data_IF_848071228527
#
_entry.id   IF_848071228527
#
_cell.length_a   1.000
_cell.length_b   1.000
_cell.length_c   1.000
_cell.angle_alpha   90.00
_cell.angle_beta   90.00
_cell.angle_gamma   90.00
#
_symmetry.space_group_name_H-M   'P 1'
#
loop_
_entity.id
_entity.type
_entity.pdbx_description
1 polymer ?
#
# COMPACT_ATOMS: atom_id res chain seq x y z
N UNK A 1 -31.12 1.61 9.64
CA UNK A 1 -29.69 1.76 9.40
C UNK A 1 -29.28 0.45 8.63
N UNK A 2 -28.79 1.13 7.42
CA UNK A 2 -28.39 -0.04 6.46
C UNK A 2 -26.92 -0.14 6.46
N UNK A 3 -26.71 -1.69 6.97
CA UNK A 3 -25.11 -2.13 7.72
C UNK A 3 -24.18 -2.00 6.49
N UNK A 4 -23.20 -1.82 5.97
CA UNK A 4 -22.44 -2.19 4.66
C UNK A 4 -21.46 -3.23 5.29
N UNK A 5 -21.98 -3.88 4.78
CA UNK A 5 -20.76 -5.44 5.06
C UNK A 5 -19.73 -5.45 3.74
N UNK A 6 -18.39 -5.42 5.08
CA UNK A 6 -17.08 -5.62 4.36
C UNK A 6 -16.25 -6.43 4.52
N UNK A 7 -15.65 -7.32 3.84
CA UNK A 7 -14.15 -8.09 3.77
C UNK A 7 -12.91 -7.22 3.46
N UNK A 8 -12.06 -7.65 4.75
CA UNK A 8 -10.69 -7.44 4.54
C UNK A 8 -9.71 -8.17 4.69
N UNK A 9 -9.21 -8.31 3.36
CA UNK A 9 -8.15 -9.36 3.08
C UNK A 9 -6.71 -9.28 3.58
N UNK A 10 -6.23 -9.85 4.26
CA UNK A 10 -4.98 -9.32 5.04
C UNK A 10 -5.11 -8.91 5.78
N UNK A 11 -6.27 -8.70 6.69
CA UNK A 11 -6.15 -8.33 7.91
C UNK A 11 -5.30 -8.26 8.95
N UNK A 12 -4.40 -9.09 9.33
CA UNK A 12 -2.92 -9.05 9.92
C UNK A 12 -2.22 -8.15 9.23
N UNK A 13 -1.93 -7.79 8.36
CA UNK A 13 -1.13 -6.71 7.67
C UNK A 13 -1.41 -5.44 7.71
N UNK A 14 -0.51 -4.53 7.90
CA UNK A 14 -0.25 -3.14 8.17
C UNK A 14 -1.53 -2.37 8.16
N UNK A 15 -1.89 -2.18 7.06
CA UNK A 15 -2.98 -1.59 6.45
C UNK A 15 -4.29 -2.45 6.84
N UNK A 16 -4.19 -3.41 6.72
CA UNK A 16 -5.48 -4.69 7.08
C UNK A 16 -5.89 -3.85 8.50
N UNK A 17 -4.32 -4.34 9.17
CA UNK A 17 -4.88 -4.15 10.88
C UNK A 17 -5.55 -2.85 11.31
N UNK A 18 -4.56 -1.79 10.20
CA UNK A 18 -5.22 -0.27 10.76
C UNK A 18 -7.09 -0.37 10.17
N UNK A 19 -7.12 -0.25 8.97
CA UNK A 19 -8.76 -0.27 8.89
C UNK A 19 -10.05 -1.07 9.20
N UNK A 20 -9.23 -2.18 9.69
CA UNK A 20 -10.10 -2.91 10.97
C UNK A 20 -10.41 -2.69 12.11
N UNK A 21 -8.83 -1.57 12.84
CA UNK A 21 -9.16 -0.70 13.51
C UNK A 21 -9.62 0.44 14.17
N UNK A 22 -9.73 1.04 12.84
CA UNK A 22 -10.73 2.18 12.93
C UNK A 22 -12.69 1.83 12.90
N UNK A 23 -12.37 1.33 11.58
CA UNK A 23 -13.74 0.26 12.01
C UNK A 23 -14.87 -0.23 13.41
N UNK A 24 -13.81 -0.97 13.87
CA UNK A 24 -14.41 -1.70 15.25
C UNK A 24 -15.18 -0.88 15.91
N UNK A 25 -14.85 0.77 15.81
CA UNK A 25 -15.96 1.43 16.36
C UNK A 25 -17.19 1.84 15.94
N UNK A 26 -17.13 1.53 14.85
CA UNK A 26 -18.48 2.38 13.96
C UNK A 26 -19.60 1.09 13.45
N UNK A 27 -20.96 1.33 13.93
CA UNK A 27 -22.28 0.71 14.22
C UNK A 27 -22.70 0.52 12.49
N UNK A 28 -22.29 1.30 11.99
CA UNK A 28 -22.58 1.39 10.35
C UNK A 28 -21.77 0.22 8.90
N UNK A 29 -20.95 -0.67 9.93
CA UNK A 29 -20.01 -1.76 9.19
C UNK A 29 -20.14 -3.37 9.88
N UNK A 30 -20.44 -4.10 9.05
CA UNK A 30 -20.29 -5.22 9.80
C UNK A 30 -18.58 -5.68 8.86
N UNK A 31 -18.02 -5.88 9.68
CA UNK A 31 -16.63 -6.37 9.23
C UNK A 31 -16.33 -8.41 9.08
N UNK A 32 -15.98 -8.51 8.15
CA UNK A 32 -15.04 -9.70 7.94
C UNK A 32 -13.91 -9.26 7.98
N UNK A 33 -12.99 -9.84 8.61
CA UNK A 33 -11.09 -9.87 8.60
C UNK A 33 -10.58 -11.38 8.10
N UNK A 34 -10.01 -11.87 7.10
CA UNK A 34 -9.60 -12.38 6.87
C UNK A 34 -8.00 -12.34 6.31
N UNK A 35 -7.14 -13.58 7.32
CA UNK A 35 -5.34 -13.73 6.86
C UNK A 35 -5.34 -15.23 5.55
N UNK A 36 -4.10 -15.20 5.45
CA UNK A 36 -4.15 -16.51 4.95
C UNK A 36 -4.61 -17.94 5.53
N UNK A 37 -4.57 -17.68 6.73
CA UNK A 37 -5.14 -18.77 7.44
C UNK A 37 -6.87 -18.78 7.35
N UNK A 38 -7.01 -17.99 7.11
CA UNK A 38 -8.62 -18.28 7.16
C UNK A 38 -9.24 -18.27 6.03
N UNK A 39 -8.44 -17.50 4.91
CA UNK A 39 -8.97 -17.63 3.33
C UNK A 39 -7.28 -17.31 2.48
N UNK A 40 -6.78 -18.36 2.12
CA UNK A 40 -6.23 -18.10 0.82
C UNK A 40 -6.25 -17.74 -0.51
N UNK A 41 -5.95 -16.65 -0.19
CA UNK A 41 -6.00 -16.04 -1.68
C UNK A 41 -5.83 -16.57 -3.20
N UNK A 42 -4.81 -17.59 -2.84
CA UNK A 42 -4.54 -18.49 -4.12
C UNK A 42 -5.11 -19.72 -4.61
N UNK A 43 -6.39 -20.25 -3.71
CA UNK A 43 -7.39 -21.03 -3.65
C UNK A 43 -8.23 -20.24 -4.18
N UNK A 44 -8.78 -20.46 -5.39
CA UNK A 44 -9.66 -19.48 -6.05
C UNK A 44 -10.69 -19.72 -6.23
N UNK A 45 -10.89 -21.21 -5.82
CA UNK A 45 -12.77 -21.58 -5.52
C UNK A 45 -13.23 -20.88 -4.41
N UNK A 46 -11.95 -21.41 -3.04
CA UNK A 46 -12.60 -21.12 -2.04
C UNK A 46 -12.49 -19.57 -1.86
N UNK A 47 -12.06 -18.61 -2.56
CA UNK A 47 -12.24 -17.09 -2.41
C UNK A 47 -13.74 -16.96 -3.02
N UNK A 48 -14.26 -17.72 -4.44
CA UNK A 48 -15.37 -17.64 -4.91
C UNK A 48 -16.40 -17.56 -4.29
N UNK A 49 -16.63 -19.04 -3.84
CA UNK A 49 -17.37 -19.79 -2.97
C UNK A 49 -17.70 -18.31 -1.35
N UNK A 50 -16.74 -17.87 -1.00
CA UNK A 50 -16.32 -17.10 0.18
C UNK A 50 -17.57 -15.84 -0.12
N UNK A 51 -17.26 -14.76 -0.97
CA UNK A 51 -17.50 -13.55 -1.50
C UNK A 51 -18.83 -14.36 -1.96
N UNK A 52 -19.38 -14.73 -3.19
CA UNK A 52 -20.67 -15.52 -3.07
C UNK A 52 -21.62 -15.96 -1.71
N UNK A 53 -21.07 -16.19 -1.30
CA UNK A 53 -21.79 -17.09 0.48
C UNK A 53 -22.07 -15.90 1.20
N UNK A 54 -21.18 -14.89 0.85
CA UNK A 54 -21.22 -13.37 2.48
C UNK A 54 -22.05 -12.54 1.86
N UNK A 55 -21.75 -12.29 0.09
CA UNK A 55 -22.56 -11.30 -0.20
C UNK A 55 -21.80 -9.71 0.20
N UNK A 56 -20.80 -9.79 0.27
CA UNK A 56 -20.64 -8.30 0.38
C UNK A 56 -20.37 -7.39 -0.24
N UNK A 57 -20.61 -5.92 0.23
CA UNK A 57 -21.00 -4.57 0.03
C UNK A 57 -19.66 -3.91 -0.65
N UNK A 58 -18.48 -4.68 0.30
CA UNK A 58 -17.26 -3.91 -0.35
C UNK A 58 -16.20 -5.30 0.23
N UNK A 59 -15.51 -5.00 -1.00
CA UNK A 59 -13.94 -6.22 -0.51
C UNK A 59 -12.46 -4.99 -0.46
N UNK A 60 -11.97 -5.23 0.32
CA UNK A 60 -10.66 -4.40 0.33
C UNK A 60 -9.53 -5.65 0.29
N UNK A 61 -8.73 -5.51 -0.56
CA UNK A 61 -8.02 -6.08 -0.90
C UNK A 61 -6.62 -6.18 -0.43
N UNK A 62 -6.06 -5.70 0.45
CA UNK A 62 -4.88 -5.45 1.21
C UNK A 62 -3.61 -7.10 1.18
N UNK A 63 -4.28 -7.85 0.77
CA UNK A 63 -3.28 -9.67 0.21
C UNK A 63 -2.66 -9.32 -0.74
N UNK A 64 -1.05 -9.07 -0.47
CA UNK A 64 0.02 -9.50 -1.06
C UNK A 64 1.35 -9.69 -1.16
N UNK A 65 2.16 -10.48 -1.79
CA UNK A 65 3.51 -10.67 -1.83
C UNK A 65 4.13 -9.39 -1.90
N UNK A 66 5.02 -8.93 -0.69
CA UNK A 66 5.25 -7.02 -0.80
C UNK A 66 7.14 -7.50 -0.48
N UNK A 67 7.64 -8.95 -0.33
CA UNK A 67 8.72 -8.79 0.04
C UNK A 67 9.36 -8.78 -1.47
N UNK A 68 10.34 -7.23 -1.83
CA UNK A 68 10.45 -6.72 -3.26
C UNK A 68 11.29 -7.48 -3.92
N UNK A 69 12.28 -8.00 -2.94
CA UNK A 69 13.96 -8.52 -3.36
C UNK A 69 13.46 -10.19 -3.75
N UNK A 70 12.67 -10.56 -2.99
CA UNK A 70 12.56 -12.08 -2.81
C UNK A 70 11.42 -12.37 -3.74
N UNK A 71 10.90 -11.32 -4.76
CA UNK A 71 9.61 -11.32 -5.72
C UNK A 71 10.64 -11.78 -6.90
N UNK A 72 12.08 -11.10 -6.49
CA UNK A 72 12.86 -11.41 -8.38
C UNK A 72 13.39 -13.07 -8.67
N UNK A 73 13.43 -13.53 -6.78
CA UNK A 73 13.36 -15.36 -6.78
C UNK A 73 12.41 -15.85 -7.16
N UNK A 74 11.31 -15.62 -6.75
CA UNK A 74 9.70 -15.97 -6.67
C UNK A 74 8.61 -15.01 -7.33
N UNK A 75 9.53 -15.01 -8.68
CA UNK A 75 8.59 -14.42 -10.19
C UNK A 75 6.77 -15.13 -9.37
N UNK A 76 6.59 -16.52 -9.69
CA UNK A 76 5.33 -17.21 -9.53
C UNK A 76 4.86 -16.69 -8.71
N UNK A 77 4.93 -17.14 -7.33
CA UNK A 77 4.46 -16.93 -6.16
C UNK A 77 4.13 -14.95 -6.03
N UNK A 78 4.83 -14.27 -7.08
CA UNK A 78 4.55 -12.96 -6.78
C UNK A 78 3.29 -12.76 -7.49
N UNK A 79 3.61 -13.57 -9.22
CA UNK A 79 2.35 -12.93 -10.14
C UNK A 79 0.97 -14.05 -9.57
N UNK A 80 1.25 -15.20 -9.26
CA UNK A 80 0.49 -15.57 -8.41
C UNK A 80 -0.62 -15.12 -7.33
N UNK A 81 -0.25 -14.09 -6.39
CA UNK A 81 -0.64 -13.77 -5.29
C UNK A 81 -1.23 -12.27 -5.55
N UNK A 82 -0.05 -11.54 -6.40
CA UNK A 82 -0.39 -10.13 -6.92
C UNK A 82 -1.28 -9.60 -7.90
N UNK A 83 -1.47 -10.74 -9.01
CA UNK A 83 -2.05 -10.08 -10.12
C UNK A 83 -3.32 -11.57 -10.03
N UNK A 84 -3.21 -12.50 -9.98
CA UNK A 84 -3.65 -13.66 -10.52
C UNK A 84 -5.09 -14.40 -9.27
N UNK A 85 -4.75 -14.01 -8.48
CA UNK A 85 -5.93 -13.75 -6.96
C UNK A 85 -6.52 -12.34 -6.73
N UNK A 86 -5.85 -11.49 -7.61
CA UNK A 86 -6.85 -10.14 -7.87
C UNK A 86 -7.41 -10.47 -8.78
N UNK A 87 -7.43 -10.78 -9.85
CA UNK A 87 -8.43 -11.87 -11.35
C UNK A 87 -9.26 -11.96 -10.45
N UNK A 88 -8.95 -13.10 -9.54
CA UNK A 88 -10.30 -13.99 -9.30
C UNK A 88 -11.44 -13.23 -7.97
N UNK A 89 -10.30 -12.21 -7.07
CA UNK A 89 -11.04 -11.56 -6.32
C UNK A 89 -12.29 -10.66 -7.22
N UNK A 90 -11.87 -9.72 -8.23
CA UNK A 90 -12.31 -9.23 -9.13
C UNK A 90 -13.12 -9.82 -9.96
N UNK A 91 -13.22 -10.79 -10.23
CA UNK A 91 -14.53 -11.79 -10.77
C UNK A 91 -16.01 -11.49 -9.89
N UNK A 92 -15.29 -12.16 -8.64
CA UNK A 92 -16.56 -12.84 -7.24
C UNK A 92 -16.82 -11.27 -7.37
N UNK A 93 -16.34 -10.09 -7.08
CA UNK A 93 -17.09 -9.00 -6.76
C UNK A 93 -17.72 -8.71 -7.87
N UNK A 94 -17.25 -8.59 -8.93
CA UNK A 94 -18.62 -8.12 -10.61
C UNK A 94 -19.51 -9.69 -10.48
N UNK A 95 -19.70 -10.63 -9.64
CA UNK A 95 -20.72 -11.67 -9.57
C UNK A 95 -21.76 -11.26 -9.02
N UNK A 96 -21.02 -10.71 -7.96
CA UNK A 96 -22.12 -9.83 -6.20
C UNK A 96 -22.24 -8.32 -6.45
N UNK A 97 -21.63 -7.69 -7.25
CA UNK A 97 -22.04 -6.35 -7.60
C UNK A 97 -21.35 -5.19 -6.49
N UNK A 98 -20.20 -5.99 -5.60
CA UNK A 98 -19.73 -5.52 -4.57
C UNK A 98 -18.90 -4.73 -4.82
N UNK A 99 -18.07 -3.60 -4.62
CA UNK A 99 -17.12 -2.69 -4.69
C UNK A 99 -15.53 -3.51 -4.05
N UNK A 100 -15.04 -3.16 -5.13
CA UNK A 100 -13.41 -3.37 -4.78
C UNK A 100 -12.41 -2.70 -4.83
N UNK A 101 -11.80 -2.41 -3.29
CA UNK A 101 -10.47 -2.00 -3.61
C UNK A 101 -9.21 -2.90 -3.39
N UNK A 102 -8.42 -2.04 -4.77
CA UNK A 102 -7.00 -2.84 -4.75
C UNK A 102 -6.14 -2.23 -4.13
N UNK A 103 -4.90 -2.70 -3.82
CA UNK A 103 -4.24 -1.74 -3.02
C UNK A 103 -3.21 -1.79 -3.90
N UNK A 104 -2.15 -0.97 -4.53
CA UNK A 104 -1.34 -0.83 -5.68
C UNK A 104 0.13 -0.50 -5.15
N UNK A 105 0.94 0.11 -6.07
CA UNK A 105 2.15 0.65 -5.28
C UNK A 105 2.60 1.48 -6.99
N UNK A 106 3.64 2.26 -5.69
CA UNK A 106 5.07 3.51 -6.41
C UNK A 106 5.27 2.44 -7.49
N UNK A 107 6.33 1.53 -7.81
CA UNK A 107 6.69 0.45 -8.23
C UNK A 107 6.11 -0.01 -9.73
N UNK A 108 5.10 0.71 -9.74
CA UNK A 108 4.39 0.48 -11.25
C UNK A 108 5.27 1.23 -12.43
N UNK A 109 5.63 2.17 -11.71
CA UNK A 109 6.03 3.12 -12.57
C UNK A 109 8.28 3.39 -12.83
N UNK A 110 8.46 3.77 -13.51
CA UNK A 110 9.89 3.08 -13.80
C UNK A 110 11.05 4.25 -12.91
N UNK A 111 10.61 5.53 -12.79
CA UNK A 111 10.95 6.64 -11.74
C UNK A 111 11.93 7.20 -12.41
N UNK A 112 11.65 7.44 -13.82
CA UNK A 112 12.54 8.38 -14.66
C UNK A 112 12.41 9.84 -15.18
N UNK A 113 10.79 10.18 -14.52
CA UNK A 113 10.11 11.06 -15.16
C UNK A 113 10.72 12.20 -13.58
N UNK A 114 11.08 13.61 -14.54
CA UNK A 114 11.30 14.38 -13.47
C UNK A 114 10.02 15.08 -13.00
N UNK A 115 10.07 15.39 -11.58
CA UNK A 115 8.78 15.90 -10.81
C UNK A 115 7.49 14.39 -10.60
N UNK A 116 6.84 14.34 -9.64
CA UNK A 116 5.56 13.46 -9.55
C UNK A 116 5.09 12.68 -10.40
N UNK A 117 4.67 11.58 -10.58
CA UNK A 117 3.51 10.79 -11.50
C UNK A 117 2.53 11.32 -10.91
N UNK A 118 1.62 11.11 -11.67
CA UNK A 118 -0.16 11.19 -11.88
C UNK A 118 -0.76 9.69 -12.31
N UNK A 119 -2.14 9.56 -12.09
CA UNK A 119 -2.52 8.42 -11.86
C UNK A 119 -2.57 7.96 -13.45
N UNK A 120 -3.00 9.05 -14.82
CA UNK A 120 -2.85 9.04 -16.41
C UNK A 120 -1.40 8.49 -16.75
N UNK A 121 -0.33 8.51 -15.74
CA UNK A 121 0.56 8.22 -16.62
C UNK A 121 0.77 6.63 -16.69
N UNK A 122 2.03 6.42 -17.81
CA UNK A 122 2.73 5.23 -18.34
C UNK A 122 2.83 4.56 -17.13
N UNK A 123 2.44 3.60 -16.53
CA UNK A 123 2.89 3.07 -15.53
C UNK A 123 3.96 1.82 -16.99
N UNK A 124 5.74 1.55 -16.49
CA UNK A 124 6.45 0.77 -16.35
C UNK A 124 7.85 0.25 -15.37
N UNK A 125 6.59 -0.65 -14.51
CA UNK A 125 7.48 -1.69 -13.93
C UNK A 125 9.15 -2.30 -14.02
N UNK A 126 9.60 -1.97 -13.18
CA UNK A 126 11.14 -2.54 -13.61
C UNK A 126 11.38 -3.84 -12.65
N UNK A 127 11.08 -3.63 -11.45
CA UNK A 127 10.92 -5.30 -10.58
C UNK A 127 9.91 -6.19 -11.04
N UNK A 128 10.04 -7.34 -10.78
CA UNK A 128 9.39 -8.62 -10.56
C UNK A 128 7.86 -8.13 -9.92
N UNK A 129 8.06 -7.45 -8.60
CA UNK A 129 7.24 -6.60 -7.67
C UNK A 129 6.13 -6.01 -8.60
N UNK A 130 6.92 -5.00 -9.05
CA UNK A 130 6.44 -3.89 -9.81
C UNK A 130 5.51 -4.59 -10.73
N UNK A 131 6.23 -5.29 -11.77
CA UNK A 131 5.21 -5.76 -12.62
C UNK A 131 4.16 -6.81 -12.62
N UNK A 132 4.25 -7.51 -11.43
CA UNK A 132 2.91 -8.42 -10.66
C UNK A 132 2.11 -7.55 -10.40
N UNK A 133 1.93 -6.72 -9.60
CA UNK A 133 1.17 -5.37 -9.17
C UNK A 133 0.62 -5.05 -10.03
N UNK A 134 1.66 -4.39 -11.03
CA UNK A 134 0.75 -3.55 -12.57
C UNK A 134 0.18 -4.72 -13.04
N UNK A 135 0.17 -5.88 -13.40
CA UNK A 135 -0.47 -7.29 -13.60
C UNK A 135 -2.35 -7.25 -13.10
N UNK A 136 -1.71 -7.22 -11.46
CA UNK A 136 -3.14 -7.09 -11.06
C UNK A 136 -4.21 -5.95 -11.17
N UNK A 137 -3.24 -4.71 -11.43
CA UNK A 137 -4.59 -3.23 -11.70
C UNK A 137 -5.04 -3.86 -13.19
N UNK A 138 -4.38 -3.79 -14.21
CA UNK A 138 -4.96 -4.86 -15.36
C UNK A 138 -6.32 -5.51 -15.03
N UNK A 139 -5.74 -6.82 -13.93
CA UNK A 139 -7.04 -7.65 -14.48
C UNK A 139 -8.38 -7.13 -13.46
N UNK A 140 -8.09 -6.21 -12.32
CA UNK A 140 -8.96 -5.63 -11.51
C UNK A 140 -9.60 -4.50 -11.86
N UNK A 141 -9.17 -3.87 -13.00
CA UNK A 141 -9.97 -2.96 -14.14
C UNK A 141 -10.56 -3.64 -15.25
N UNK A 142 -10.32 -5.31 -15.69
CA UNK A 142 -10.77 -5.76 -16.83
C UNK A 142 -11.90 -6.36 -16.01
N UNK A 143 -12.21 -6.98 -15.00
CA UNK A 143 -12.81 -7.89 -14.38
C UNK A 143 -13.80 -7.51 -13.22
N UNK A 144 -13.98 -6.27 -12.85
CA UNK A 144 -14.19 -5.53 -12.59
C UNK A 144 -15.10 -3.97 -12.32
N UNK A 145 -16.24 -3.59 -12.26
CA UNK A 145 -17.09 -2.29 -12.75
C UNK A 145 -16.90 -1.55 -11.98
N UNK A 146 -16.89 -2.06 -10.41
CA UNK A 146 -17.32 -1.19 -9.22
C UNK A 146 -15.50 -1.20 -8.49
N UNK A 147 -14.14 -0.48 -9.13
CA UNK A 147 -13.10 -0.79 -8.56
C UNK A 147 -12.33 0.65 -8.06
N UNK A 148 -11.89 0.62 -7.08
CA UNK A 148 -10.86 1.80 -6.56
C UNK A 148 -9.40 0.92 -6.54
N UNK A 149 -8.26 1.35 -7.19
CA UNK A 149 -7.25 1.00 -7.46
C UNK A 149 -6.39 2.10 -7.10
N UNK A 150 -5.73 1.43 -5.95
CA UNK A 150 -5.12 2.58 -4.55
C UNK A 150 -3.25 2.66 -4.84
N UNK A 151 -2.79 3.42 -5.54
CA UNK A 151 -1.29 3.30 -5.78
C UNK A 151 -1.08 3.96 -4.56
N UNK A 152 0.13 3.39 -3.33
CA UNK A 152 0.59 3.97 -2.52
C UNK A 152 1.94 3.87 -2.54
N UNK A 153 2.64 4.44 -1.59
CA UNK A 153 4.40 4.45 -1.51
C UNK A 153 4.86 4.57 -0.08
N UNK A 154 6.05 3.96 0.71
CA UNK A 154 6.57 3.89 1.30
C UNK A 154 5.90 3.91 2.81
N UNK A 155 4.68 2.73 2.60
CA UNK A 155 3.90 2.62 3.50
C UNK A 155 4.39 2.23 4.88
N UNK A 156 4.14 3.13 5.98
CA UNK A 156 4.52 2.12 7.50
C UNK A 156 2.99 1.97 8.90
N UNK A 157 3.19 1.39 9.34
CA UNK A 157 1.84 1.66 10.41
C UNK A 157 2.17 -0.21 11.25
N UNK A 158 1.56 -0.38 11.39
CA UNK A 158 1.79 -1.45 13.07
C UNK A 158 2.04 -3.18 12.01
N UNK A 159 3.17 -3.29 12.56
CA UNK A 159 3.85 -4.46 11.53
C UNK A 159 5.26 -4.08 11.54
N UNK A 160 6.39 -4.59 10.51
CA UNK A 160 7.91 -4.32 9.75
C UNK A 160 7.05 -3.58 9.32
N UNK A 161 8.50 -2.25 9.33
CA UNK A 161 8.74 -1.43 7.72
C UNK A 161 9.40 -0.42 8.36
N UNK A 162 10.20 0.26 7.20
CA UNK A 162 11.22 1.74 7.47
C UNK A 162 11.59 1.88 8.62
N UNK A 163 10.51 2.63 9.55
CA UNK A 163 10.68 2.99 10.50
C UNK A 163 11.20 2.36 11.98
N UNK A 164 10.18 1.82 11.98
CA UNK A 164 11.09 0.28 13.07
C UNK A 164 11.78 -0.35 12.41
N UNK A 165 12.22 -0.59 11.58
CA UNK A 165 14.01 -1.33 10.99
C UNK A 165 15.02 -0.07 11.65
N UNK A 166 14.61 1.05 11.41
CA UNK A 166 15.42 2.57 11.74
C UNK A 166 15.83 2.48 13.24
N UNK A 167 14.39 2.34 14.23
CA UNK A 167 14.81 2.39 15.16
C UNK A 167 15.12 1.20 15.89
N UNK A 168 15.25 0.47 15.46
CA UNK A 168 15.79 -1.08 15.89
C UNK A 168 17.34 -1.02 15.59
N UNK A 169 18.02 -0.79 14.40
CA UNK A 169 19.16 -0.64 14.19
C UNK A 169 20.28 0.20 15.36
N UNK A 170 19.24 1.73 15.56
CA UNK A 170 19.76 3.03 16.63
C UNK A 170 19.87 2.27 17.81
N UNK A 171 19.42 0.90 17.92
CA UNK A 171 19.52 0.50 19.62
C UNK A 171 21.12 -0.60 19.42
N UNK A 172 21.79 -0.88 18.28
CA UNK A 172 22.54 -2.04 18.07
C UNK A 172 24.02 -1.22 17.41
N UNK A 173 23.94 0.49 16.59
CA UNK A 173 25.13 0.33 15.86
C UNK A 173 24.51 2.09 16.02
N UNK A 174 26.16 2.56 15.71
CA UNK A 174 26.60 4.13 16.15
C UNK A 174 26.42 4.46 15.19
N UNK A 175 26.29 3.68 14.08
CA UNK A 175 25.91 4.51 12.58
C UNK A 175 25.30 3.64 11.63
N UNK A 176 24.89 4.42 10.42
CA UNK A 176 23.84 3.71 9.56
C UNK A 176 24.17 4.22 8.05
N UNK A 177 24.39 3.86 7.28
CA UNK A 177 24.34 3.77 6.10
C UNK A 177 22.89 3.59 5.09
N UNK A 178 22.37 4.65 4.48
CA UNK A 178 20.68 5.10 4.36
C UNK A 178 20.88 5.73 3.00
N UNK A 179 20.12 4.93 1.93
CA UNK A 179 20.50 5.80 0.68
C UNK A 179 19.79 6.86 0.52
N UNK A 180 20.43 7.54 -0.45
CA UNK A 180 20.14 9.07 -0.46
C UNK A 180 19.69 9.95 -2.20
N UNK A 181 19.68 8.69 -2.77
CA UNK A 181 19.08 9.62 -4.09
C UNK A 181 18.45 8.63 -4.74
N UNK A 182 17.61 7.81 -4.19
CA UNK A 182 16.02 7.31 -3.69
C UNK A 182 15.21 8.68 -3.37
N UNK A 183 14.05 9.06 -3.95
CA UNK A 183 12.88 9.96 -3.33
C UNK A 183 11.87 9.27 -3.41
N UNK A 184 10.50 9.41 -2.52
CA UNK A 184 9.19 9.24 -2.67
C UNK A 184 8.72 9.83 -1.29
N UNK A 185 7.17 9.49 -1.27
CA UNK A 185 6.46 9.98 -0.31
C UNK A 185 6.15 8.90 0.92
N UNK A 186 6.94 8.71 2.49
CA UNK A 186 6.20 8.43 3.35
C UNK A 186 4.67 8.49 3.32
N UNK A 187 4.19 7.22 3.37
CA UNK A 187 2.80 6.97 3.73
C UNK A 187 2.14 6.34 5.24
N UNK A 188 1.55 7.02 6.47
CA UNK A 188 0.92 6.10 7.37
C UNK A 188 -0.22 5.24 7.15
N UNK A 189 -0.46 3.84 7.54
CA UNK A 189 -1.80 3.14 7.63
C UNK A 189 -2.63 3.98 7.60
N UNK A 190 -2.48 5.15 8.51
CA UNK A 190 -3.58 5.67 9.66
C UNK A 190 -4.78 6.55 8.48
N UNK A 191 -3.72 7.39 7.53
CA UNK A 191 -4.42 8.57 6.85
C UNK A 191 -3.95 7.73 5.24
N UNK A 192 -3.65 6.25 4.99
CA UNK A 192 -4.20 5.66 3.74
C UNK A 192 -5.55 4.93 4.08
N UNK A 193 -5.69 4.49 4.95
CA UNK A 193 -7.09 3.83 6.26
C UNK A 193 -7.95 5.33 5.40
N UNK A 194 -7.75 5.99 6.14
CA UNK A 194 -8.82 6.81 6.14
C UNK A 194 -9.50 7.61 4.64
N UNK A 195 -7.97 7.46 3.87
CA UNK A 195 -8.58 7.60 2.13
C UNK A 195 -9.38 6.71 1.77
N UNK A 196 -9.21 5.42 2.30
CA UNK A 196 -10.22 3.97 1.66
C UNK A 196 -11.18 4.28 1.75
N UNK A 197 -12.03 4.46 3.39
CA UNK A 197 -13.10 4.61 3.85
C UNK A 197 -13.93 5.73 3.16
N UNK A 198 -13.45 6.80 2.79
CA UNK A 198 -13.80 7.88 2.13
C UNK A 198 -14.21 7.55 1.02
N UNK A 199 -13.31 6.68 0.03
CA UNK A 199 -13.28 6.26 -1.17
C UNK A 199 -14.75 5.51 -1.40
N UNK A 200 -15.01 4.47 -0.53
CA UNK A 200 -15.79 3.17 -0.65
C UNK A 200 -17.18 3.77 -0.24
N UNK A 201 -17.22 5.05 0.39
CA UNK A 201 -18.76 5.63 0.09
C UNK A 201 -19.32 6.36 -0.79
N UNK A 202 -18.01 6.36 -2.02
CA UNK A 202 -18.92 7.37 -3.43
C UNK A 202 -19.09 5.95 -4.55
N UNK A 203 -19.40 6.42 -5.35
CA UNK A 203 -19.20 5.67 -6.85
C UNK A 203 -17.72 6.31 -7.82
N UNK A 204 -17.29 6.86 -7.13
CA UNK A 204 -16.20 7.60 -7.90
C UNK A 204 -15.14 6.58 -8.46
N UNK A 205 -15.42 5.66 -8.97
CA UNK A 205 -14.64 4.19 -9.44
C UNK A 205 -13.52 4.65 -9.96
N UNK A 206 -11.77 4.45 -10.15
CA UNK A 206 -11.16 4.69 -11.00
C UNK A 206 -9.40 4.15 -10.01
N UNK A 207 -8.89 4.64 -10.48
CA UNK A 207 -7.13 4.73 -10.25
C UNK A 207 -7.04 5.91 -9.31
N UNK A 208 -6.42 5.63 -8.18
CA UNK A 208 -6.53 6.49 -7.33
C UNK A 208 -4.50 6.52 -6.61
N UNK A 209 -4.15 8.23 -6.28
CA UNK A 209 -2.95 7.42 -5.80
C UNK A 209 -3.42 8.06 -4.20
N UNK A 210 -2.91 7.73 -3.37
CA UNK A 210 -2.80 7.80 -2.06
C UNK A 210 -1.63 7.75 -1.33
N UNK A 211 -1.16 8.93 -0.95
CA UNK A 211 0.34 8.54 -0.58
C UNK A 211 0.44 10.34 0.52
N UNK A 212 0.74 10.58 1.68
CA UNK A 212 1.35 11.69 2.53
C UNK A 212 1.66 12.65 1.39
N UNK A 213 1.21 13.97 1.47
CA UNK A 213 1.87 15.29 0.98
C UNK A 213 3.30 15.40 1.27
N UNK A 214 3.77 15.77 0.65
CA UNK A 214 5.73 16.26 0.47
C UNK A 214 6.26 14.75 -0.15
N UNK A 215 8.01 14.55 -0.41
CA UNK A 215 8.90 14.11 -0.48
C UNK A 215 10.12 14.21 -0.12
N UNK A 216 10.51 13.03 0.07
CA UNK A 216 12.08 12.90 0.87
C UNK A 216 12.72 12.28 0.24
N UNK A 217 13.87 11.72 0.76
CA UNK A 217 14.86 10.54 0.35
C UNK A 217 14.93 9.44 1.79
N UNK A 218 14.97 8.48 0.92
CA UNK A 218 15.54 7.51 2.34
C UNK A 218 16.08 7.72 3.57
N UNK A 219 17.44 8.69 2.99
CA UNK A 219 18.11 9.27 4.26
C UNK A 219 17.47 10.67 4.98
N UNK A 220 17.04 11.54 4.03
CA UNK A 220 16.03 12.37 4.89
C UNK A 220 14.75 11.83 6.01
N UNK A 221 14.24 11.12 5.45
CA UNK A 221 13.52 10.04 5.93
C UNK A 221 13.83 9.47 7.19
N UNK A 222 14.71 8.64 7.16
CA UNK A 222 16.09 8.33 8.48
C UNK A 222 16.20 9.43 9.60
N UNK A 223 16.91 10.77 8.88
CA UNK A 223 17.27 11.52 9.89
C UNK A 223 16.35 12.08 10.40
N UNK A 224 14.88 12.46 10.06
CA UNK A 224 13.58 12.68 10.66
C UNK A 224 13.61 11.84 11.92
N UNK A 225 13.15 11.06 11.42
CA UNK A 225 12.90 9.18 12.51
C UNK A 225 13.88 9.36 13.86
N UNK A 226 15.01 10.05 13.80
CA UNK A 226 15.50 10.05 14.89
C UNK A 226 15.66 11.13 15.19
N UNK A 227 15.50 12.66 14.73
CA UNK A 227 15.01 13.81 14.88
C UNK A 227 13.84 13.55 15.88
N UNK A 228 12.99 13.17 15.98
CA UNK A 228 12.07 13.03 16.39
C UNK A 228 11.64 12.16 17.62
N UNK A 229 12.81 11.26 17.40
CA UNK A 229 12.95 10.32 19.05
C UNK A 229 14.02 10.81 19.59
N UNK A 230 15.07 12.24 19.39
CA UNK A 230 16.06 12.68 20.13
C UNK A 230 16.87 11.28 20.22
N UNK A 231 17.51 10.40 19.11
CA UNK A 231 18.52 9.36 19.02
C UNK A 231 19.74 9.96 18.58
N UNK A 232 20.38 10.57 18.92
CA UNK A 232 21.41 10.81 18.42
C UNK A 232 22.70 9.53 17.71
N UNK A 233 22.59 9.03 16.60
CA UNK A 233 23.10 8.30 15.63
C UNK A 233 23.70 8.86 14.42
N UNK A 234 24.69 8.36 13.94
CA UNK A 234 25.51 8.90 13.08
C UNK A 234 24.70 8.38 11.33
N UNK A 235 24.01 9.26 10.38
CA UNK A 235 23.27 8.60 9.38
C UNK A 235 24.40 8.93 7.94
N UNK A 236 24.99 7.93 7.30
CA UNK A 236 25.38 8.40 6.45
C UNK A 236 24.84 8.13 4.96
N UNK A 237 24.82 9.10 4.19
CA UNK A 237 24.20 9.21 2.92
C UNK A 237 24.99 8.15 1.78
N UNK A 238 24.12 7.28 1.34
CA UNK A 238 24.62 6.53 0.01
C UNK A 238 24.22 6.30 -1.23
N UNK A 239 24.65 5.94 -2.08
CA UNK A 239 23.81 5.78 -3.15
C UNK A 239 23.17 4.68 -3.83
N UNK A 240 22.09 4.39 -4.49
CA UNK A 240 21.50 3.43 -4.60
C UNK A 240 22.11 2.52 -5.32
N UNK A 241 23.66 2.35 -6.09
CA UNK A 241 24.12 1.50 -6.12
C UNK A 241 25.64 1.21 -5.46
N UNK A 242 25.69 1.75 -4.21
CA UNK A 242 26.47 0.97 -2.99
C UNK A 242 25.40 0.18 -2.37
N UNK A 243 24.27 0.37 -1.99
CA UNK A 243 23.14 -0.90 -1.60
C UNK A 243 22.35 -2.19 -2.33
N UNK A 244 23.34 -3.37 -1.47
CA UNK A 244 23.39 -4.60 -2.32
C UNK A 244 21.55 -4.56 -2.24
N UNK A 245 20.87 -4.96 -3.29
CA UNK A 245 19.64 -5.46 -3.24
C UNK A 245 19.13 -6.30 -4.86
N UNK A 246 18.27 -7.49 -4.99
CA UNK A 246 18.21 -8.19 -6.00
C UNK A 246 17.27 -7.40 -6.75
N UNK A 247 16.32 -6.67 -6.15
CA UNK A 247 15.81 -5.81 -7.40
C UNK A 247 15.63 -4.36 -7.37
N UNK A 248 15.59 -3.75 -8.47
CA UNK A 248 16.09 -2.37 -9.32
C UNK A 248 14.96 -1.81 -8.62
N UNK A 249 15.44 -0.62 -8.07
CA UNK A 249 14.17 0.60 -7.59
C UNK A 249 14.51 1.32 -7.89
N UNK A 250 12.81 2.15 -8.60
CA UNK A 250 12.60 3.36 -8.93
C UNK A 250 13.57 4.27 -8.43
N UNK A 251 13.97 5.53 -8.62
CA UNK A 251 14.91 6.59 -8.38
C UNK A 251 13.81 7.50 -7.98
N UNK A 252 12.80 7.86 -8.58
CA UNK A 252 11.53 8.75 -7.98
C UNK A 252 10.57 8.49 -8.02
N UNK A 253 9.83 8.11 -6.92
CA UNK A 253 8.81 7.34 -6.71
C UNK A 253 7.48 7.99 -6.15
N UNK A 254 7.90 9.64 -6.45
CA UNK A 254 7.10 10.42 -5.58
C UNK A 254 5.87 10.55 -6.67
N UNK A 255 4.39 10.28 -6.09
CA UNK A 255 3.09 10.19 -6.10
C UNK A 255 2.48 11.27 -5.87
N UNK A 256 1.44 12.42 -7.15
CA UNK A 256 0.81 13.16 -6.56
C UNK A 256 -0.84 12.55 -7.05
N UNK A 257 -1.64 13.16 -5.77
CA UNK A 257 -2.70 12.27 -5.60
C UNK A 257 -3.72 13.34 -6.19
N UNK A 258 -3.83 13.00 -7.45
CA UNK A 258 -4.66 14.31 -8.84
C UNK A 258 -5.84 13.93 -8.53
N UNK A 259 -6.36 12.94 -8.76
CA UNK A 259 -7.57 12.42 -8.67
C UNK A 259 -8.54 12.40 -7.56
N UNK A 260 -7.48 12.51 -6.13
CA UNK A 260 -8.65 12.55 -4.75
C UNK A 260 -8.45 14.07 -4.93
N UNK A 261 -7.77 14.91 -5.58
CA UNK A 261 -8.01 16.55 -5.32
C UNK A 261 -9.07 16.81 -6.54
N UNK A 262 -8.96 16.65 -7.27
CA UNK A 262 -10.50 16.87 -8.40
C UNK A 262 -11.54 16.60 -8.19
N UNK A 263 -11.65 15.29 -7.36
CA UNK A 263 -12.57 15.03 -6.42
C UNK A 263 -13.21 15.58 -4.95
N UNK A 264 -11.93 16.08 -4.73
CA UNK A 264 -12.62 17.34 -2.95
C UNK A 264 -12.24 15.86 -1.89
N UNK A 265 -10.94 15.14 -1.92
CA UNK A 265 -11.28 13.97 -1.35
C UNK A 265 -9.84 13.73 -0.82
N UNK A 266 -8.67 14.75 -1.04
CA UNK A 266 -7.24 14.58 -0.69
C UNK A 266 -7.06 15.44 0.86
N UNK A 267 -7.80 14.17 1.60
CA UNK A 267 -7.78 14.42 3.30
C UNK A 267 -5.91 14.03 3.48
N UNK A 268 -4.98 13.65 2.83
CA UNK A 268 -3.60 13.41 3.44
C UNK A 268 -2.95 14.63 4.16
N UNK A 269 -2.30 14.08 5.14
CA UNK A 269 -1.87 15.15 5.87
C UNK A 269 -0.19 15.86 5.38
N UNK A 270 0.67 16.49 5.76
CA UNK A 270 2.35 16.24 5.49
C UNK A 270 2.85 15.08 6.05
N UNK A 271 3.75 14.12 5.37
CA UNK A 271 4.29 13.11 5.65
C UNK A 271 5.25 13.76 7.16
N UNK A 272 5.61 14.72 7.35
CA UNK A 272 6.12 14.95 9.13
C UNK A 272 5.16 14.55 10.12
N UNK A 273 4.30 15.52 9.96
CA UNK A 273 3.01 15.50 10.70
C UNK A 273 2.27 13.92 10.88
N UNK A 274 2.30 13.27 10.14
CA UNK A 274 1.93 11.98 9.98
C UNK A 274 2.83 10.75 10.73
N UNK A 275 4.38 11.10 10.22
CA UNK A 275 5.40 10.56 10.93
C UNK A 275 5.73 10.97 12.47
N UNK A 276 5.38 12.25 12.87
CA UNK A 276 5.10 12.50 14.35
C UNK A 276 4.15 11.44 15.00
N UNK A 277 2.72 11.88 14.93
CA UNK A 277 2.20 11.32 15.65
C UNK A 277 2.16 9.76 15.63
N UNK A 278 2.60 8.17 14.34
CA UNK A 278 2.84 7.72 14.11
C UNK A 278 4.16 7.17 15.80
N UNK A 279 5.01 8.00 15.37
CA UNK A 279 6.66 7.54 16.51
C UNK A 279 5.68 8.27 17.62
N UNK A 280 4.60 8.65 18.27
CA UNK A 280 4.35 9.09 19.82
C UNK A 280 3.34 7.86 19.84
N UNK A 281 3.02 6.84 19.19
CA UNK A 281 2.15 5.65 19.44
C UNK A 281 3.36 4.73 19.80
N UNK A 282 4.34 4.51 19.26
CA UNK A 282 5.34 3.44 19.46
C UNK A 282 6.18 3.37 20.33
#
# INVERSE_FOLDING_TARGET
>A
MIIIKLLVIGCDGQLGKEITKILSGENTYEIIGTNKKDLDICNFKEVDDFILKHKFDVVINCGAYTKVDLCESNKEKAFLINSFAAKNIALSCEKTGAKLVYISTDYVFDGKKEGPYYESDKINPLSIYGKSKALGEIYTKMFSSKYFIIRTAWLYGDGNNFVKTMLGLSKTKDCISVVNDQIGSPTSTKDLANCILNLINTENYGIYHGTCNGFCTWYDFACKIFELKNINIKVNPINSNEYKCDAIRPLNSVLYNHMLKINNMDNFRDWQDSLEEYLENI
#
